data_IF_777678028198
#
_entry.id   IF_777678028198
#
_cell.length_a   1.000
_cell.length_b   1.000
_cell.length_c   1.000
_cell.angle_alpha   90.00
_cell.angle_beta   90.00
_cell.angle_gamma   90.00
#
_symmetry.space_group_name_H-M   'P 1'
#
loop_
_entity.id
_entity.type
_entity.pdbx_description
1 polymer ?
#
# COMPACT_ATOMS: atom_id res chain seq x y z
N UNK A 1 -15.43 -14.60 -4.74
CA UNK A 1 -14.30 -13.46 -4.42
C UNK A 1 -14.82 -12.20 -3.07
N UNK A 2 -16.19 -12.57 -2.75
CA UNK A 2 -16.87 -12.21 -1.95
C UNK A 2 -15.42 -12.17 -0.63
N UNK A 3 -15.35 -13.17 0.19
CA UNK A 3 -14.98 -13.78 1.71
C UNK A 3 -13.52 -13.18 1.36
N UNK A 4 -12.95 -13.05 0.99
CA UNK A 4 -11.78 -12.20 0.37
C UNK A 4 -11.47 -10.60 0.76
N UNK A 5 -12.91 -10.11 0.17
CA UNK A 5 -13.16 -8.39 0.53
C UNK A 5 -13.61 -8.44 1.89
N UNK A 6 -14.46 -8.97 2.57
CA UNK A 6 -14.51 -9.32 4.03
C UNK A 6 -13.90 -9.28 5.38
N UNK A 7 -12.71 -10.18 5.10
CA UNK A 7 -11.23 -10.03 5.50
C UNK A 7 -10.83 -8.98 5.45
N UNK A 8 -10.43 -8.47 4.79
CA UNK A 8 -9.89 -7.22 4.37
C UNK A 8 -10.62 -5.86 4.76
N UNK A 9 -12.03 -5.97 4.36
CA UNK A 9 -12.48 -4.92 5.51
C UNK A 9 -12.49 -4.67 6.77
N UNK A 10 -12.25 -5.88 7.34
CA UNK A 10 -12.27 -5.96 8.88
C UNK A 10 -10.75 -6.20 9.45
N UNK A 11 -9.64 -6.13 8.67
CA UNK A 11 -8.56 -5.89 8.66
C UNK A 11 -8.05 -4.44 8.57
N UNK A 12 -8.67 -3.54 7.64
CA UNK A 12 -8.41 -1.91 7.74
C UNK A 12 -8.37 -1.25 8.95
N UNK A 13 -9.03 -2.32 10.34
CA UNK A 13 -8.18 -1.38 11.08
C UNK A 13 -7.06 -1.53 11.49
N UNK A 14 -6.45 -2.34 10.77
CA UNK A 14 -4.81 -2.46 11.64
C UNK A 14 -3.97 -1.06 10.72
N UNK A 15 -4.77 -0.34 9.82
CA UNK A 15 -4.06 0.90 9.14
C UNK A 15 -3.48 1.85 9.90
N UNK A 16 -4.18 2.03 11.02
CA UNK A 16 -4.79 2.54 12.22
C UNK A 16 -3.15 2.51 13.29
N UNK A 17 -2.36 1.53 13.11
CA UNK A 17 -1.43 1.42 14.08
C UNK A 17 -0.23 1.14 13.18
N UNK A 18 0.87 1.66 13.80
CA UNK A 18 1.97 1.76 13.03
C UNK A 18 3.12 0.93 13.47
N UNK A 19 2.40 0.41 14.17
CA UNK A 19 3.96 -0.45 14.90
C UNK A 19 3.11 -1.66 15.48
N UNK A 20 3.76 -2.92 15.62
CA UNK A 20 3.25 -3.94 16.50
C UNK A 20 2.90 -3.46 18.19
N UNK A 21 3.74 -2.88 18.36
CA UNK A 21 3.73 -2.30 20.32
C UNK A 21 2.24 -1.30 19.94
N UNK A 22 2.21 -1.10 19.36
CA UNK A 22 0.69 0.26 19.24
C UNK A 22 -0.79 -0.55 19.51
N UNK A 23 -0.24 -1.82 18.48
CA UNK A 23 -1.45 -2.96 18.16
C UNK A 23 -1.58 -3.75 19.23
N UNK A 24 -0.94 -3.95 20.23
CA UNK A 24 -0.71 -4.62 21.66
C UNK A 24 -1.37 -3.66 22.61
N UNK A 25 -0.87 -2.32 22.42
CA UNK A 25 -1.55 -1.27 23.47
C UNK A 25 -2.76 -1.21 23.46
N UNK A 26 -3.15 -1.08 22.28
CA UNK A 26 -5.08 -1.54 22.12
C UNK A 26 -5.67 -2.44 22.42
N UNK A 27 -5.19 -3.65 22.58
CA UNK A 27 -5.55 -4.97 23.00
C UNK A 27 -5.71 -4.87 24.88
N UNK A 28 -4.96 -3.88 25.11
CA UNK A 28 -4.27 -3.93 26.83
C UNK A 28 -5.57 -2.55 27.35
N UNK A 29 -6.24 -3.00 28.28
CA UNK A 29 -7.11 -2.58 29.26
C UNK A 29 -6.65 -2.29 30.18
N UNK A 30 -7.50 -0.78 31.00
CA UNK A 30 -7.26 0.11 31.86
C UNK A 30 -7.26 -0.55 32.92
N UNK A 31 -8.25 -1.65 32.83
CA UNK A 31 -8.49 -2.92 34.79
C UNK A 31 -7.25 -4.05 33.82
N UNK A 32 -6.81 -4.56 33.06
CA UNK A 32 -5.26 -5.10 33.19
C UNK A 32 -4.33 -4.80 33.41
N UNK A 33 -4.22 -2.94 33.12
CA UNK A 33 -2.98 -2.34 34.10
C UNK A 33 -3.40 -2.18 35.61
N UNK A 34 -4.70 -2.32 36.09
CA UNK A 34 -5.01 -2.43 37.22
C UNK A 34 -5.00 -3.40 38.19
N UNK A 35 -4.91 -4.92 37.57
CA UNK A 35 -4.94 -5.84 37.79
C UNK A 35 -3.83 -6.57 38.00
N UNK A 36 -2.66 -6.09 36.79
CA UNK A 36 -1.13 -6.49 36.61
C UNK A 36 -0.18 -5.41 37.38
N UNK A 37 -0.39 -3.98 37.56
CA UNK A 37 0.13 -3.01 38.49
C UNK A 37 1.09 -2.69 37.50
N UNK A 38 1.57 -3.45 36.23
CA UNK A 38 2.52 -3.35 35.49
C UNK A 38 2.28 -3.28 34.04
N UNK A 39 2.36 -2.10 33.43
CA UNK A 39 2.50 -2.19 31.91
C UNK A 39 2.76 -3.28 31.12
N UNK A 40 3.65 -3.54 31.22
CA UNK A 40 4.70 -4.44 30.29
C UNK A 40 4.25 -6.16 30.75
N UNK A 41 3.91 -6.41 32.12
CA UNK A 41 2.96 -7.46 32.23
C UNK A 41 1.62 -7.66 31.47
N UNK A 42 0.93 -6.39 31.24
CA UNK A 42 -0.12 -6.23 30.66
C UNK A 42 0.13 -6.44 29.12
N UNK A 43 1.05 -6.03 28.74
CA UNK A 43 1.33 -6.25 27.13
C UNK A 43 1.68 -7.65 26.76
N UNK A 44 1.98 -8.22 27.61
CA UNK A 44 2.51 -9.84 27.49
C UNK A 44 1.65 -10.63 27.39
N UNK A 45 0.72 -10.58 28.58
CA UNK A 45 -0.55 -11.39 28.80
C UNK A 45 -1.41 -11.10 27.18
N UNK A 46 -1.41 -10.05 27.08
CA UNK A 46 -2.22 -9.45 25.56
C UNK A 46 -1.62 -10.12 24.30
N UNK A 47 -0.34 -10.04 24.55
CA UNK A 47 0.64 -10.59 23.25
C UNK A 47 0.57 -12.61 23.38
N UNK A 48 0.12 -13.10 24.72
CA UNK A 48 -0.05 -14.49 24.79
C UNK A 48 -1.46 -15.15 24.58
N UNK A 49 -2.22 -13.97 23.89
CA UNK A 49 -3.66 -14.05 23.49
C UNK A 49 -4.73 -14.44 24.59
N UNK A 50 -4.31 -14.79 26.15
CA UNK A 50 -5.07 -15.00 27.26
C UNK A 50 -6.59 -14.29 27.48
N UNK A 51 -6.69 -13.28 26.88
CA UNK A 51 -7.55 -12.07 26.81
C UNK A 51 -8.37 -12.10 25.65
N UNK A 52 -7.15 -12.54 24.29
CA UNK A 52 -8.58 -12.35 23.03
C UNK A 52 -9.22 -12.93 23.13
N UNK A 53 -10.43 -13.76 22.68
CA UNK A 53 -11.36 -14.41 22.55
C UNK A 53 -10.53 -15.12 20.94
N UNK A 54 -9.47 -15.85 20.62
CA UNK A 54 -9.02 -16.84 19.57
C UNK A 54 -8.56 -16.04 18.41
N UNK A 55 -8.93 -14.52 18.33
CA UNK A 55 -8.68 -13.46 17.29
C UNK A 55 -7.24 -12.72 17.85
N UNK A 56 -6.18 -13.41 18.12
CA UNK A 56 -4.94 -12.86 18.01
C UNK A 56 -4.22 -13.15 17.14
N UNK A 57 -3.31 -11.92 16.47
CA UNK A 57 -1.86 -11.76 15.53
C UNK A 57 -0.87 -11.41 16.14
N UNK A 58 -0.10 -12.56 15.63
CA UNK A 58 1.61 -13.19 15.94
C UNK A 58 1.69 -11.74 15.27
N UNK A 59 3.19 -11.37 15.63
CA UNK A 59 3.65 -10.16 15.14
C UNK A 59 4.21 -10.01 14.00
N UNK A 60 4.57 -11.60 13.27
CA UNK A 60 4.50 -11.63 11.68
C UNK A 60 3.56 -11.80 10.85
N UNK A 61 2.17 -12.08 11.65
CA UNK A 61 0.61 -12.12 10.71
C UNK A 61 0.12 -10.78 10.88
N UNK A 62 0.50 -9.91 12.41
CA UNK A 62 0.48 -7.97 11.56
C UNK A 62 0.87 -7.77 10.54
N UNK A 63 2.33 -7.67 10.58
CA UNK A 63 2.74 -7.18 9.41
C UNK A 63 2.72 -7.57 8.13
N UNK A 64 2.02 -9.34 7.79
CA UNK A 64 1.92 -9.83 7.10
C UNK A 64 0.63 -9.22 6.12
N UNK A 65 -0.89 -8.66 7.45
CA UNK A 65 -1.74 -8.52 7.25
C UNK A 65 -1.67 -6.81 6.53
N UNK A 66 -0.56 -6.15 7.33
CA UNK A 66 -0.97 -4.53 7.61
C UNK A 66 -0.02 -3.88 5.73
N UNK A 67 0.87 -4.93 5.40
CA UNK A 67 1.27 -5.17 3.96
C UNK A 67 0.10 -5.33 3.34
N UNK A 68 -0.34 -6.37 2.91
CA UNK A 68 -2.05 -6.82 2.05
C UNK A 68 -2.95 -5.46 2.60
N UNK A 69 -2.86 -5.19 3.29
CA UNK A 69 -4.12 -4.25 3.29
C UNK A 69 -3.45 -2.66 2.54
N UNK A 70 -2.08 -2.37 3.13
CA UNK A 70 -1.87 -1.19 2.30
C UNK A 70 -1.65 -1.78 1.24
N UNK A 71 -1.23 -2.53 0.49
CA UNK A 71 -1.48 -2.50 -0.76
C UNK A 71 -2.86 -2.64 -1.38
N UNK A 72 -3.53 -3.57 -0.71
CA UNK A 72 -5.12 -3.22 -1.05
C UNK A 72 -5.57 -1.87 -1.13
N UNK A 73 -5.40 -1.13 0.06
CA UNK A 73 -5.79 0.38 -0.11
C UNK A 73 -5.25 1.45 -0.58
N UNK A 74 -3.66 1.36 -1.08
CA UNK A 74 -3.02 2.02 -1.88
C UNK A 74 -1.52 1.33 -2.75
N UNK A 75 -2.37 0.54 -3.69
CA UNK A 75 -2.07 0.10 -5.08
C UNK A 75 -0.54 0.84 -5.20
N UNK A 76 0.55 -0.01 -5.57
CA UNK A 76 1.50 0.63 -5.76
C UNK A 76 0.97 0.74 -7.33
N UNK A 77 0.87 1.86 -8.04
CA UNK A 77 0.86 2.46 -9.85
C UNK A 77 2.04 1.26 -10.28
N UNK A 78 2.00 0.22 -10.95
CA UNK A 78 3.33 -0.36 -11.80
C UNK A 78 2.97 0.31 -12.73
N UNK A 79 4.07 0.78 -13.71
CA UNK A 79 3.77 1.54 -14.63
C UNK A 79 3.59 0.65 -15.76
N UNK A 80 2.54 0.97 -16.67
CA UNK A 80 2.10 -0.10 -18.05
C UNK A 80 3.39 -0.38 -18.22
N UNK A 81 3.91 -1.50 -19.18
CA UNK A 81 4.77 -1.78 -19.88
C UNK A 81 4.89 -0.79 -21.20
N UNK A 82 5.87 -0.19 -21.67
CA UNK A 82 5.92 0.98 -22.92
C UNK A 82 6.21 -0.01 -23.68
N UNK A 83 5.01 0.20 -25.10
CA UNK A 83 5.48 -0.78 -26.01
C UNK A 83 6.40 0.21 -27.11
N UNK A 84 6.76 1.04 -26.63
CA UNK A 84 8.06 1.52 -27.23
C UNK A 84 9.52 0.70 -26.54
N UNK A 85 9.45 0.35 -25.69
CA UNK A 85 11.04 -0.12 -24.41
C UNK A 85 11.94 -1.08 -25.19
N UNK A 86 12.90 -0.84 -25.63
CA UNK A 86 13.79 -2.04 -26.08
C UNK A 86 13.82 -2.20 -27.31
N UNK A 87 13.28 -1.19 -28.25
CA UNK A 87 12.59 -0.78 -29.90
C UNK A 87 14.05 0.34 -30.06
N UNK A 88 14.64 -0.15 -30.97
CA UNK A 88 15.57 1.15 -31.46
C UNK A 88 14.45 1.12 -32.98
N UNK A 89 14.13 2.72 -33.47
CA UNK A 89 13.72 2.61 -34.27
C UNK A 89 14.59 3.75 -35.36
N UNK A 90 14.09 2.79 -36.46
CA UNK A 90 14.94 3.82 -37.90
C UNK A 90 15.09 5.42 -38.28
N UNK A 91 13.80 5.05 -37.70
CA UNK A 91 12.95 7.41 -37.97
C UNK A 91 13.44 7.78 -37.04
N UNK A 92 13.79 8.84 -36.79
CA UNK A 92 14.22 10.13 -36.03
C UNK A 92 12.55 10.50 -35.39
N UNK A 93 11.23 10.69 -36.19
CA UNK A 93 10.41 10.64 -35.41
C UNK A 93 9.73 9.59 -34.40
N UNK A 94 10.25 8.62 -34.70
CA UNK A 94 9.72 7.82 -33.34
C UNK A 94 10.42 7.65 -32.29
N UNK A 95 11.77 8.02 -32.78
CA UNK A 95 12.90 7.96 -31.08
C UNK A 95 12.09 8.68 -30.86
N UNK A 96 11.83 9.99 -31.37
CA UNK A 96 11.62 11.39 -30.30
C UNK A 96 9.77 11.13 -29.45
N UNK A 97 9.09 10.21 -30.13
CA UNK A 97 7.54 9.96 -29.66
C UNK A 97 7.99 8.71 -28.29
N UNK A 98 8.59 8.05 -28.51
CA UNK A 98 9.54 7.34 -27.17
C UNK A 98 10.22 7.57 -26.35
N UNK A 99 11.06 8.56 -26.43
CA UNK A 99 11.81 9.95 -25.38
C UNK A 99 10.83 10.66 -24.39
N UNK A 100 9.59 11.09 -25.59
CA UNK A 100 8.09 12.03 -24.93
C UNK A 100 7.57 11.26 -23.95
N UNK A 101 7.65 9.74 -24.87
CA UNK A 101 6.55 9.05 -23.42
C UNK A 101 7.07 8.54 -22.78
N UNK A 102 8.65 8.03 -22.20
CA UNK A 102 9.17 8.25 -20.86
C UNK A 102 9.28 9.35 -20.17
N UNK A 103 9.32 10.40 -20.71
CA UNK A 103 9.76 11.86 -20.11
C UNK A 103 8.18 11.58 -19.36
N UNK A 104 7.42 11.88 -19.86
CA UNK A 104 5.54 12.03 -19.54
C UNK A 104 5.51 11.18 -18.56
N UNK A 105 5.90 9.76 -18.18
CA UNK A 105 5.58 8.66 -17.37
C UNK A 105 6.44 8.90 -16.27
N UNK A 106 7.50 9.31 -16.48
CA UNK A 106 8.61 10.09 -14.96
C UNK A 106 7.97 11.25 -14.58
N UNK A 107 7.39 11.93 -14.87
CA UNK A 107 6.55 13.33 -14.64
C UNK A 107 8.04 14.26 -14.94
N UNK A 108 9.21 13.99 -15.55
CA UNK A 108 10.18 14.91 -16.05
C UNK A 108 9.53 16.33 -17.10
N UNK A 109 9.11 16.04 -17.79
CA UNK A 109 8.22 17.09 -18.82
C UNK A 109 7.31 17.98 -17.94
N UNK A 110 6.79 17.76 -16.78
CA UNK A 110 5.46 18.36 -16.05
C UNK A 110 6.33 19.65 -15.76
N UNK A 111 7.42 18.87 -14.75
CA UNK A 111 8.42 19.67 -13.99
C UNK A 111 9.02 21.20 -14.39
N UNK A 112 9.09 20.71 -15.89
CA UNK A 112 9.79 21.96 -16.36
C UNK A 112 8.93 23.27 -16.89
N UNK A 113 9.66 24.20 -15.91
CA UNK A 113 9.18 25.66 -16.69
C UNK A 113 7.19 26.19 -15.91
N UNK A 114 7.43 27.12 -14.56
CA UNK A 114 6.61 27.57 -14.64
C UNK A 114 4.92 27.96 -15.32
N UNK A 115 3.92 27.52 -14.94
CA UNK A 115 2.32 28.01 -15.25
C UNK A 115 2.19 28.17 -16.72
N UNK A 116 1.64 26.77 -17.05
CA UNK A 116 0.98 26.58 -17.84
C UNK A 116 0.38 24.82 -17.72
N UNK A 117 -0.92 24.71 -17.26
CA UNK A 117 -1.22 23.13 -17.05
C UNK A 117 -1.97 22.79 -18.72
N UNK A 118 -1.20 22.33 -19.42
CA UNK A 118 -1.78 21.70 -20.86
C UNK A 118 -1.78 20.42 -20.39
N UNK A 119 -2.64 19.63 -19.70
CA UNK A 119 -2.73 17.95 -19.83
C UNK A 119 -3.50 17.79 -20.99
N UNK A 120 -2.84 17.45 -22.40
CA UNK A 120 -2.83 16.57 -23.22
C UNK A 120 -3.03 14.91 -22.52
N UNK A 121 -4.05 14.15 -21.88
CA UNK A 121 -4.52 12.83 -22.06
C UNK A 121 -4.83 12.44 -23.07
N UNK A 122 -4.12 11.64 -23.79
CA UNK A 122 -3.84 11.17 -25.00
C UNK A 122 -4.59 9.21 -24.16
N UNK A 123 -5.73 8.67 -23.84
CA UNK A 123 -6.24 7.87 -23.77
C UNK A 123 -6.35 6.86 -24.84
N UNK A 124 -5.05 6.24 -25.67
CA UNK A 124 -5.24 5.27 -26.14
C UNK A 124 -5.96 3.99 -25.42
N UNK A 125 -6.83 3.26 -25.85
CA UNK A 125 -7.53 2.21 -25.44
C UNK A 125 -6.62 1.03 -26.15
N UNK A 126 -6.09 0.35 -25.15
CA UNK A 126 -5.72 -0.98 -25.74
C UNK A 126 -6.59 -1.66 -25.94
N UNK A 127 -6.37 -2.38 -27.45
CA UNK A 127 -7.10 -3.14 -27.74
C UNK A 127 -6.40 -4.42 -27.63
N UNK A 128 -7.02 -5.60 -26.87
CA UNK A 128 -6.62 -6.91 -26.49
C UNK A 128 -6.90 -7.66 -27.67
N UNK A 129 -6.01 -8.21 -28.44
CA UNK A 129 -5.35 -9.14 -29.59
C UNK A 129 -4.68 -10.59 -29.16
#
# INVERSE_FOLDING_TARGET
>A
MERKKDILESDKRLLQFRTYDEYLDSLVSKVDVCYFRNYLTARKIAELGYRCSGDMLTKEEFYRKLADVTEAVFPSKKPYELSSIGIDFDDVMYNELANREYGNRIGLVSFGSCGTQIGVVIRVPVSSG
#
